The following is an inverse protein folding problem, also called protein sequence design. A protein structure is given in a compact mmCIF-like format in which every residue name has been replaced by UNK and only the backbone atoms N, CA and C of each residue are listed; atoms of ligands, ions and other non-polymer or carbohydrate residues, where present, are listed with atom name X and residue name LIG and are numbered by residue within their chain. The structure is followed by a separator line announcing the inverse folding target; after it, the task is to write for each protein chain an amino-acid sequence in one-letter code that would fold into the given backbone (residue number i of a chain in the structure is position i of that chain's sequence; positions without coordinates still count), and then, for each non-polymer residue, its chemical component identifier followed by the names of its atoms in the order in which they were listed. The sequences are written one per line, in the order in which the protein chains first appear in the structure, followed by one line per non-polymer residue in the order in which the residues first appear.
data_IF_229947252542
#
_entry.id   IF_229947252542
#
_cell.length_a   1.000
_cell.length_b   1.000
_cell.length_c   1.000
_cell.angle_alpha   90.00
_cell.angle_beta   90.00
_cell.angle_gamma   90.00
#
_symmetry.space_group_name_H-M   'P 1'
#
loop_
_entity.id
_entity.type
_entity.pdbx_description
1 polymer ?
#
# COMPACT_ATOMS: atom_id res chain seq x y z
N UNK A 1 -1.69 0.96 -14.97
CA UNK A 1 -0.96 -0.05 -14.44
C UNK A 1 0.52 -0.84 -14.76
N UNK A 2 -0.35 -1.50 -15.49
CA UNK A 2 0.57 -2.98 -16.36
C UNK A 2 1.38 -2.26 -17.43
N UNK A 3 1.45 -1.38 -17.98
CA UNK A 3 2.36 -0.46 -19.55
C UNK A 3 3.25 0.51 -19.10
N UNK A 4 2.53 1.29 -18.12
CA UNK A 4 3.51 2.34 -17.76
C UNK A 4 4.69 1.82 -16.50
N UNK A 5 4.14 0.61 -16.12
CA UNK A 5 5.45 -0.49 -15.09
C UNK A 5 6.00 -1.06 -16.05
N UNK A 6 5.83 -1.98 -17.09
CA UNK A 6 6.94 -2.12 -18.23
C UNK A 6 8.27 -1.08 -18.70
N UNK A 7 7.06 -0.08 -19.11
CA UNK A 7 8.14 1.07 -19.64
C UNK A 7 8.96 1.58 -18.59
N UNK A 8 8.56 2.22 -17.61
CA UNK A 8 9.42 1.92 -16.35
C UNK A 8 10.88 1.05 -16.18
N UNK A 9 10.59 0.22 -16.20
CA UNK A 9 10.83 -1.11 -15.48
C UNK A 9 12.14 -1.40 -16.45
N UNK A 10 12.16 -0.89 -18.05
CA UNK A 10 13.27 -1.29 -19.03
C UNK A 10 14.58 -0.29 -18.49
N UNK A 11 13.99 1.22 -17.84
CA UNK A 11 14.97 2.37 -17.28
C UNK A 11 15.74 1.61 -16.14
N UNK A 12 14.85 0.72 -15.17
CA UNK A 12 15.54 0.36 -13.70
C UNK A 12 16.77 -0.43 -13.83
N UNK A 13 18.03 0.14 -13.37
CA UNK A 13 19.08 -1.05 -13.26
C UNK A 13 19.33 -1.50 -11.43
N UNK A 14 18.92 -0.69 -10.49
CA UNK A 14 19.23 -1.07 -9.11
C UNK A 14 18.24 -0.57 -8.14
N UNK A 15 17.29 0.47 -8.51
CA UNK A 15 16.03 0.63 -7.73
C UNK A 15 15.07 -0.58 -7.48
N UNK A 16 14.59 -0.48 -6.23
CA UNK A 16 13.33 -1.79 -6.23
C UNK A 16 12.24 -0.44 -6.45
N UNK A 17 11.59 -2.06 -6.88
CA UNK A 17 10.22 -1.29 -8.18
C UNK A 17 9.28 -1.65 -7.63
N UNK A 18 8.06 -0.43 -6.94
CA UNK A 18 6.78 -0.86 -6.81
C UNK A 18 5.70 -0.81 -7.56
N UNK A 19 4.33 -1.25 -7.17
CA UNK A 19 3.60 -0.76 -8.29
C UNK A 19 2.33 -1.34 -7.44
N UNK A 20 1.62 -0.26 -7.61
CA UNK A 20 0.43 0.10 -7.10
C UNK A 20 -0.81 -0.65 -7.78
N UNK A 21 -1.34 -1.55 -6.60
CA UNK A 21 -2.67 -2.09 -6.75
C UNK A 21 -3.64 -1.27 -6.92
N UNK A 22 -4.69 -1.43 -8.42
CA UNK A 22 -5.82 -0.34 -8.66
C UNK A 22 -6.60 -0.25 -7.60
N UNK A 23 -7.77 0.79 -8.03
CA UNK A 23 -8.58 0.40 -7.35
C UNK A 23 -9.75 -0.59 -7.34
N UNK A 24 -10.55 -1.50 -6.93
CA UNK A 24 -11.12 -2.51 -6.63
C UNK A 24 -10.25 -3.76 -7.53
N UNK A 25 -8.90 -3.69 -7.47
CA UNK A 25 -8.21 -4.75 -8.25
C UNK A 25 -7.98 -5.72 -6.18
N UNK A 26 -8.46 -5.50 -5.17
CA UNK A 26 -7.91 -6.39 -4.61
C UNK A 26 -8.75 -6.58 -3.17
N UNK A 27 -10.16 -6.72 -3.77
CA UNK A 27 -11.22 -6.67 -2.80
C UNK A 27 -11.58 -7.55 -1.48
N UNK A 28 -10.79 -8.69 -1.95
CA UNK A 28 -10.66 -9.94 -1.10
C UNK A 28 -9.48 -10.81 -1.32
N UNK A 29 -8.94 -11.54 -0.36
CA UNK A 29 -7.70 -12.03 -0.59
C UNK A 29 -7.01 -13.15 -1.73
N UNK A 30 -8.63 -13.76 -2.17
CA UNK A 30 -8.20 -13.98 -3.46
C UNK A 30 -7.83 -13.66 -5.26
N UNK A 31 -8.53 -12.21 -4.99
CA UNK A 31 -8.35 -11.48 -6.02
C UNK A 31 -7.18 -11.07 -5.66
N UNK A 32 -7.28 -10.11 -5.06
CA UNK A 32 -5.59 -9.46 -4.87
C UNK A 32 -4.52 -10.53 -4.71
N UNK A 33 -4.45 -11.86 -4.37
CA UNK A 33 -3.40 -12.49 -4.77
C UNK A 33 -2.81 -12.96 -6.09
N UNK A 34 -4.01 -13.30 -7.48
CA UNK A 34 -4.53 -13.28 -8.36
C UNK A 34 -3.79 -12.38 -9.05
N UNK A 35 -4.50 -10.85 -8.51
CA UNK A 35 -3.62 -9.84 -9.38
C UNK A 35 -2.43 -9.36 -9.12
N UNK A 36 -1.96 -9.67 -7.85
CA UNK A 36 -0.60 -8.90 -7.64
C UNK A 36 0.36 -10.33 -8.05
N UNK A 37 -0.10 -10.90 -8.42
CA UNK A 37 1.18 -12.61 -8.57
C UNK A 37 0.86 -12.17 -10.93
N UNK A 38 -0.65 -11.26 -11.26
CA UNK A 38 -0.19 -10.93 -12.71
C UNK A 38 0.34 -9.93 -12.86
N UNK A 39 0.44 -8.66 -11.84
CA UNK A 39 1.07 -7.77 -11.74
C UNK A 39 2.78 -8.06 -12.17
N UNK A 40 2.99 -8.85 -11.04
CA UNK A 40 4.30 -9.07 -10.66
C UNK A 40 5.20 -9.65 -12.03
N UNK A 41 4.29 -11.04 -12.09
CA UNK A 41 4.71 -11.63 -13.66
C UNK A 41 4.63 -10.86 -15.36
N UNK A 42 4.26 -9.56 -15.50
CA UNK A 42 4.29 -8.84 -16.54
C UNK A 42 4.93 -7.66 -16.24
N UNK A 43 5.28 -6.89 -15.22
CA UNK A 43 6.25 -5.76 -15.05
C UNK A 43 7.32 -5.97 -14.56
N UNK A 44 7.83 -7.75 -13.80
CA UNK A 44 8.93 -7.77 -13.05
C UNK A 44 9.31 -6.46 -11.98
N UNK A 45 8.07 -5.90 -11.25
CA UNK A 45 8.29 -5.11 -10.24
C UNK A 45 8.53 -6.32 -8.95
N UNK A 46 9.21 -6.11 -8.05
CA UNK A 46 9.58 -6.49 -6.46
C UNK A 46 8.29 -6.98 -5.29
N UNK A 47 7.60 -5.78 -5.78
CA UNK A 47 6.15 -5.63 -4.72
C UNK A 47 5.15 -4.45 -5.02
N UNK A 48 4.18 -4.62 -4.60
CA UNK A 48 3.12 -3.84 -4.55
C UNK A 48 2.52 -3.20 -3.72
N UNK A 49 2.05 -1.57 -4.16
CA UNK A 49 1.26 -1.36 -3.18
C UNK A 49 -0.08 -1.05 -2.70
N UNK A 50 -0.16 -1.06 -1.51
CA UNK A 50 -1.94 -1.50 -1.04
C UNK A 50 -2.04 -0.03 -0.49
N UNK A 51 -3.50 0.42 -0.82
CA UNK A 51 -4.06 1.23 0.15
C UNK A 51 -4.47 1.03 1.24
N UNK A 52 -4.61 1.15 2.54
CA UNK A 52 -5.55 0.51 3.79
C UNK A 52 -4.81 -0.01 4.78
N UNK A 53 -5.27 0.34 5.91
CA UNK A 53 -4.70 -0.14 7.01
C UNK A 53 -5.65 -1.45 7.74
N UNK A 54 -6.42 -1.02 8.80
CA UNK A 54 -7.01 -2.49 9.63
C UNK A 54 -8.16 -3.04 8.32
N UNK A 55 -8.64 -2.27 7.75
CA UNK A 55 -9.50 -2.78 6.67
C UNK A 55 -8.95 -3.49 5.36
N UNK A 56 -7.78 -3.59 5.45
CA UNK A 56 -7.23 -4.58 4.24
C UNK A 56 -6.30 -5.85 4.61
N UNK A 57 -6.13 -5.60 6.51
CA UNK A 57 -4.94 -6.26 6.90
C UNK A 57 -5.05 -8.36 6.62
N UNK A 58 -6.14 -8.56 6.05
CA UNK A 58 -6.75 -10.23 6.05
C UNK A 58 -5.77 -10.57 4.74
N UNK A 59 -5.97 -9.26 3.88
CA UNK A 59 -5.50 -9.41 2.27
C UNK A 59 -4.24 -9.63 2.41
N UNK A 60 -3.36 -8.15 3.42
CA UNK A 60 -2.06 -8.26 3.17
C UNK A 60 -1.14 -8.94 3.81
N UNK A 61 -1.72 -10.17 5.14
CA UNK A 61 -1.51 -11.32 5.38
C UNK A 61 -1.38 -12.37 4.29
N UNK A 62 -2.33 -12.44 3.57
CA UNK A 62 -2.57 -13.48 2.76
C UNK A 62 -1.55 -13.48 1.83
N UNK A 63 -1.25 -12.28 1.23
CA UNK A 63 -0.22 -11.74 -0.32
C UNK A 63 1.29 -12.30 0.60
N UNK A 64 1.70 -11.66 1.85
CA UNK A 64 2.94 -11.95 2.42
C UNK A 64 3.18 -13.34 2.75
N UNK A 65 2.04 -14.37 3.66
CA UNK A 65 2.25 -15.45 3.07
C UNK A 65 2.62 -16.06 1.94
N UNK A 66 1.82 -15.88 1.02
CA UNK A 66 2.19 -16.26 -0.10
C UNK A 66 3.56 -15.80 -1.06
N UNK A 67 4.57 -15.32 -0.53
CA UNK A 67 5.70 -14.65 -0.85
C UNK A 67 5.70 -13.19 -1.71
N UNK A 68 4.75 -12.39 -1.52
CA UNK A 68 4.45 -11.57 -2.56
C UNK A 68 4.51 -10.07 -1.15
N UNK A 69 5.93 -9.44 -1.57
CA UNK A 69 6.07 -7.92 -0.71
C UNK A 69 4.80 -7.12 -1.20
N UNK A 70 4.66 -6.38 -0.24
CA UNK A 70 3.77 -5.48 0.40
C UNK A 70 4.19 -4.01 0.77
N UNK A 71 4.21 -2.94 0.37
CA UNK A 71 4.13 -1.58 0.32
C UNK A 71 3.20 -1.01 1.15
N UNK A 72 3.02 -1.00 2.60
CA UNK A 72 1.41 -0.12 2.60
C UNK A 72 1.24 1.49 2.55
N UNK A 73 0.08 1.97 2.16
CA UNK A 73 -0.35 3.45 2.48
C UNK A 73 -1.20 3.40 3.26
N UNK A 74 -1.04 4.59 3.76
CA UNK A 74 -1.45 5.03 5.10
C UNK A 74 -2.31 6.76 4.82
N UNK A 75 -3.03 7.44 5.79
CA UNK A 75 -3.05 8.90 5.57
C UNK A 75 -4.12 8.86 4.61
N UNK A 76 -4.04 10.00 3.84
CA UNK A 76 -5.31 10.05 2.47
C UNK A 76 -4.94 9.11 1.75
N UNK A 77 -6.27 8.60 1.29
CA UNK A 77 -6.11 7.37 0.17
C UNK A 77 -6.40 8.00 -1.01
N UNK A 78 -6.38 7.90 -1.87
CA UNK A 78 -6.58 8.64 -2.82
C UNK A 78 -7.80 7.48 -3.74
N UNK A 79 -7.53 6.26 -3.48
CA UNK A 79 -9.05 5.70 -4.00
C UNK A 79 -9.64 5.53 -3.25
N UNK A 80 -9.92 5.74 -1.98
CA UNK A 80 -11.28 5.91 -1.40
C UNK A 80 -11.74 7.09 -0.86
N UNK A 81 -11.18 8.16 -1.31
CA UNK A 81 -11.33 9.22 -1.47
C UNK A 81 -12.38 10.18 -2.50
N UNK A 82 -13.78 10.80 -1.99
CA UNK A 82 -14.28 11.36 -2.95
C UNK A 82 -14.36 12.56 -2.39
N UNK A 83 -14.23 13.32 -3.27
CA UNK A 83 -14.32 14.95 -3.72
C UNK A 83 -13.24 15.13 -3.13
N UNK A 84 -12.59 16.52 -2.52
CA UNK A 84 -11.19 17.31 -2.18
C UNK A 84 -10.53 16.48 -0.84
N UNK A 85 -9.33 15.87 -1.65
CA UNK A 85 -8.06 15.88 -0.65
C UNK A 85 -8.04 16.58 0.81
N UNK A 86 -8.09 15.63 1.94
CA UNK A 86 -7.74 16.69 3.20
C UNK A 86 -6.69 16.07 4.36
N UNK A 87 -5.55 16.51 5.02
CA UNK A 87 -4.89 16.23 5.39
C UNK A 87 -5.20 15.45 6.29
N UNK A 88 -4.74 14.33 7.57
CA UNK A 88 -4.95 13.32 8.38
C UNK A 88 -4.02 13.44 9.82
N UNK A 89 -4.64 13.01 10.69
CA UNK A 89 -3.70 12.87 12.23
C UNK A 89 -4.01 14.70 12.60
N UNK A 90 -4.52 15.56 12.24
CA UNK A 90 -4.86 16.56 13.12
C UNK A 90 -5.85 16.24 14.60
N UNK A 91 -6.73 15.69 14.21
CA UNK A 91 -7.66 14.97 15.40
C UNK A 91 -7.11 13.73 15.85
N UNK A 92 -7.43 13.67 17.09
CA UNK A 92 -6.61 12.34 18.35
C UNK A 92 -7.18 11.48 17.82
N UNK A 93 -8.13 11.40 17.27
CA UNK A 93 -8.87 9.63 16.86
C UNK A 93 -8.21 9.21 15.65
N UNK A 94 -7.67 10.60 14.43
CA UNK A 94 -6.96 9.81 13.08
C UNK A 94 -6.22 9.60 13.77
N UNK A 95 -5.39 10.02 14.41
CA UNK A 95 -3.85 9.90 14.79
C UNK A 95 -3.96 8.77 15.58
N UNK A 96 -4.92 8.54 16.36
CA UNK A 96 -5.11 6.75 17.37
C UNK A 96 -4.70 5.62 16.32
N UNK A 97 -5.72 6.24 15.00
CA UNK A 97 -6.25 5.03 14.19
C UNK A 97 -4.54 4.70 13.18
N UNK A 98 -4.47 6.16 12.87
CA UNK A 98 -3.46 5.85 11.58
C UNK A 98 -2.11 4.99 11.95
N UNK A 99 -1.71 5.56 13.67
CA UNK A 99 -0.48 5.31 14.65
C UNK A 99 -0.54 3.93 14.54
N UNK A 100 -2.36 3.23 14.78
CA UNK A 100 -2.31 1.59 14.86
C UNK A 100 -2.75 0.89 13.79
N UNK A 101 -3.03 1.29 12.71
CA UNK A 101 -2.81 0.80 11.26
C UNK A 101 -1.16 0.60 10.78
N UNK A 102 -0.68 1.57 11.18
CA UNK A 102 0.75 1.58 11.01
C UNK A 102 1.53 0.21 11.44
N UNK A 103 1.47 0.44 13.25
CA UNK A 103 1.90 -0.94 13.48
C UNK A 103 1.28 -1.87 12.85
N UNK A 104 -0.18 -1.93 12.91
CA UNK A 104 -0.60 -3.47 12.70
C UNK A 104 -0.18 -3.94 10.97
N UNK A 105 0.48 -3.14 10.00
CA UNK A 105 0.77 -3.39 8.98
C UNK A 105 2.16 -4.01 9.21
N UNK A 106 3.25 -3.32 9.60
CA UNK A 106 4.83 -3.56 10.28
C UNK A 106 4.26 -5.13 10.94
N UNK A 107 3.57 -4.98 12.06
CA UNK A 107 3.45 -6.45 12.51
C UNK A 107 3.08 -7.72 11.68
N UNK A 108 2.86 -7.22 10.27
CA UNK A 108 2.36 -8.44 9.46
C UNK A 108 3.22 -8.66 8.46
N UNK A 109 4.29 -7.80 8.64
CA UNK A 109 5.67 -7.97 7.67
C UNK A 109 5.69 -7.52 6.49
N UNK A 110 4.85 -5.90 6.06
CA UNK A 110 4.76 -5.07 5.41
C UNK A 110 6.55 -4.48 5.94
N UNK A 111 7.01 -4.09 4.43
CA UNK A 111 8.04 -3.69 4.89
C UNK A 111 8.30 -2.11 4.06
N UNK A 112 7.51 -1.37 3.61
CA UNK A 112 7.28 0.07 4.14
C UNK A 112 6.02 0.39 4.13
N UNK A 113 5.73 1.57 4.74
CA UNK A 113 4.75 2.70 4.21
C UNK A 113 4.44 3.84 3.54
N UNK A 114 3.88 3.88 2.76
CA UNK A 114 3.51 5.76 2.58
C UNK A 114 2.72 6.03 3.61
N UNK A 115 3.11 7.54 3.78
CA UNK A 115 2.38 8.53 4.92
C UNK A 115 1.71 9.81 4.00
N UNK A 116 0.52 10.00 3.12
CA UNK A 116 0.45 10.62 2.40
C UNK A 116 -0.54 11.79 2.97
N UNK A 117 0.45 13.00 2.82
CA UNK A 117 -0.79 14.49 4.06
C UNK A 117 -1.30 14.02 5.32
N UNK A 118 0.00 13.66 5.90
CA UNK A 118 -0.27 13.00 7.29
C UNK A 118 0.38 14.49 7.88
N UNK A 119 0.14 14.49 9.44
CA UNK A 119 0.25 15.60 10.02
C UNK A 119 1.88 15.31 10.80
N UNK A 120 2.73 16.36 10.41
CA UNK A 120 4.44 16.12 10.44
C UNK A 120 4.36 15.22 11.77
N UNK A 121 4.07 15.91 12.81
CA UNK A 121 4.47 15.58 14.04
C UNK A 121 4.10 13.54 14.25
N UNK A 122 3.08 13.44 13.82
CA UNK A 122 2.38 12.22 13.95
C UNK A 122 3.54 11.08 12.94
N UNK A 123 4.03 11.82 11.43
CA UNK A 123 5.08 11.09 10.94
C UNK A 123 5.95 10.51 11.89
N UNK A 124 6.30 11.37 12.34
CA UNK A 124 7.54 11.45 12.73
C UNK A 124 7.73 10.66 13.88
N UNK A 125 6.27 9.97 15.16
CA UNK A 125 5.96 8.98 15.27
C UNK A 125 5.82 7.90 15.56
N UNK A 126 5.94 7.58 14.15
CA UNK A 126 5.42 6.24 13.32
C UNK A 126 6.66 5.75 12.93
#
# INVERSE_FOLDING_TARGET
MIEHSKSARIGIKKSLMVVDMPYQTYRNKKEALRNAKKIIKLTKCEAVKLEGGSSIIKIVEYLIKNKIQVMGHLGVLPQSVRGKFKFKGKIESERKKIFKDAKLLESKGVFSIVLECVESSLAKEI
#
